data_IF_365433820201
#
_entry.id   IF_365433820201
#
_cell.length_a   1.000
_cell.length_b   1.000
_cell.length_c   1.000
_cell.angle_alpha   90.00
_cell.angle_beta   90.00
_cell.angle_gamma   90.00
#
_symmetry.space_group_name_H-M   'P 1'
#
loop_
_entity.id
_entity.type
_entity.pdbx_description
1 polymer ?
#
# COMPACT_ATOMS: atom_id res chain seq x y z
N UNK A 1 -9.41 28.09 -5.81
CA UNK A 1 -10.41 27.16 -5.15
C UNK A 1 -9.02 25.68 -4.90
N UNK A 2 -8.01 26.21 -5.26
CA UNK A 2 -7.39 25.12 -4.40
C UNK A 2 -7.13 24.75 -2.63
N UNK A 3 -7.34 26.45 -2.51
CA UNK A 3 -7.59 26.66 -0.94
C UNK A 3 -8.77 25.58 0.02
N UNK A 4 -9.72 25.45 -1.16
CA UNK A 4 -11.04 24.75 -1.08
C UNK A 4 -10.80 23.29 -0.29
N UNK A 5 -9.56 22.74 -1.43
CA UNK A 5 -9.93 21.32 -1.37
C UNK A 5 -9.19 21.29 0.04
N UNK A 6 -7.71 21.35 -0.01
CA UNK A 6 -6.80 21.56 0.78
C UNK A 6 -7.74 21.63 2.38
N UNK A 7 -8.23 22.76 2.45
CA UNK A 7 -9.09 22.64 3.38
C UNK A 7 -10.35 21.46 3.76
N UNK A 8 -10.39 20.96 2.71
CA UNK A 8 -11.70 19.33 2.72
C UNK A 8 -10.57 18.33 3.38
N UNK A 9 -9.22 18.16 2.92
CA UNK A 9 -8.44 17.04 3.10
C UNK A 9 -7.19 17.62 4.14
N UNK A 10 -7.76 18.44 4.99
CA UNK A 10 -6.94 18.23 6.28
C UNK A 10 -8.18 18.53 6.97
N UNK A 11 -9.46 18.76 7.06
CA UNK A 11 -10.23 18.34 7.65
C UNK A 11 -10.59 16.58 8.11
N UNK A 12 -10.47 16.03 6.40
CA UNK A 12 -10.69 14.85 6.65
C UNK A 12 -9.54 14.41 7.67
N UNK A 13 -8.20 14.87 7.32
CA UNK A 13 -6.96 14.39 8.48
C UNK A 13 -7.32 14.70 10.01
N UNK A 14 -7.94 15.75 10.13
CA UNK A 14 -8.03 15.68 11.93
C UNK A 14 -9.53 15.41 12.14
N UNK A 15 -10.28 14.21 11.06
CA UNK A 15 -11.14 13.20 11.67
C UNK A 15 -10.51 11.86 11.77
N UNK A 16 -9.97 11.75 10.55
CA UNK A 16 -8.69 10.22 11.18
C UNK A 16 -8.25 10.44 12.57
N UNK A 17 -7.55 11.57 12.33
CA UNK A 17 -6.77 12.02 14.13
C UNK A 17 -7.61 11.91 15.28
N UNK A 18 -8.94 12.44 15.45
CA UNK A 18 -9.89 12.39 16.08
C UNK A 18 -10.09 10.54 16.32
N UNK A 19 -10.39 9.76 15.31
CA UNK A 19 -10.70 8.61 15.92
C UNK A 19 -9.54 7.97 16.09
N UNK A 20 -8.21 7.99 15.94
CA UNK A 20 -7.14 7.33 16.65
C UNK A 20 -7.04 7.90 17.82
N UNK A 21 -7.23 9.23 18.55
CA UNK A 21 -7.47 9.70 19.48
C UNK A 21 -8.33 8.71 20.64
N UNK A 22 -9.41 8.55 20.08
CA UNK A 22 -10.33 7.81 20.69
C UNK A 22 -10.05 5.98 20.35
N UNK A 23 -9.79 5.10 19.95
CA UNK A 23 -8.46 4.32 19.67
C UNK A 23 -7.88 4.25 20.63
N UNK A 24 -6.79 5.20 21.13
CA UNK A 24 -6.19 5.17 22.01
C UNK A 24 -6.19 4.88 23.40
N UNK A 25 -7.86 6.22 23.31
CA UNK A 25 -8.00 6.10 24.89
C UNK A 25 -9.09 5.09 25.49
N UNK A 26 -9.80 4.28 24.36
CA UNK A 26 -10.89 3.46 24.75
C UNK A 26 -10.08 1.89 23.91
N UNK A 27 -9.59 1.14 25.25
CA UNK A 27 -9.09 0.09 25.23
C UNK A 27 -10.49 -1.14 24.48
N UNK A 28 -11.61 -1.19 25.00
CA UNK A 28 -12.59 -2.32 24.65
C UNK A 28 -12.97 -1.67 23.68
N UNK A 29 -13.28 -0.41 22.71
CA UNK A 29 -13.75 -0.23 21.14
C UNK A 29 -12.83 0.07 20.31
N UNK A 30 -11.34 -0.44 20.77
CA UNK A 30 -10.04 -0.05 19.96
C UNK A 30 -10.18 -1.03 18.40
N UNK A 31 -10.43 -2.15 18.77
CA UNK A 31 -10.35 -2.82 17.15
C UNK A 31 -11.72 -2.42 16.15
N UNK A 32 -12.77 -2.34 17.17
CA UNK A 32 -13.54 -1.71 16.22
C UNK A 32 -13.61 -0.62 15.52
N UNK A 33 -13.03 0.42 16.30
CA UNK A 33 -12.76 2.00 15.75
C UNK A 33 -11.47 1.88 14.54
N UNK A 34 -10.07 1.01 15.06
CA UNK A 34 -9.52 1.01 14.00
C UNK A 34 -9.96 0.17 12.58
N UNK A 35 -10.75 -0.85 12.49
CA UNK A 35 -11.35 -1.37 11.58
C UNK A 35 -12.24 -0.39 11.18
N UNK A 36 -13.16 0.19 11.28
CA UNK A 36 -14.06 1.61 10.85
C UNK A 36 -13.08 2.32 9.84
N UNK A 37 -12.17 2.99 11.37
CA UNK A 37 -11.46 3.94 10.07
C UNK A 37 -10.67 3.06 8.81
N UNK A 38 -10.37 2.04 8.93
CA UNK A 38 -9.12 1.34 8.15
C UNK A 38 -10.85 1.39 6.83
N UNK A 39 -11.67 0.45 6.92
CA UNK A 39 -13.11 0.70 6.09
C UNK A 39 -13.12 2.02 5.43
N UNK A 40 -13.20 3.14 6.11
CA UNK A 40 -13.61 4.37 5.65
C UNK A 40 -12.52 5.15 4.84
N UNK A 41 -11.13 4.38 5.00
CA UNK A 41 -9.93 4.98 4.23
C UNK A 41 -10.13 4.31 3.03
N UNK A 42 -10.53 3.12 2.67
CA UNK A 42 -10.26 1.93 1.98
C UNK A 42 -11.37 2.47 1.04
N UNK A 43 -12.60 3.24 1.26
CA UNK A 43 -13.71 3.14 0.39
C UNK A 43 -13.48 4.11 -0.68
N UNK A 44 -14.40 4.02 -1.88
CA UNK A 44 -14.23 4.65 -3.22
C UNK A 44 -14.39 5.75 -3.26
N UNK A 45 -14.05 7.15 -3.85
CA UNK A 45 -14.25 7.65 -4.07
C UNK A 45 -15.62 7.91 -4.93
N UNK A 46 -17.05 8.79 -4.11
CA UNK A 46 -18.33 9.12 -5.26
C UNK A 46 -17.61 9.64 -6.66
N UNK A 47 -18.56 9.14 -7.85
CA UNK A 47 -17.87 9.83 -8.86
C UNK A 47 -18.18 11.68 -9.08
N UNK A 48 -19.22 12.15 -8.12
CA UNK A 48 -19.38 13.52 -8.48
C UNK A 48 -18.51 14.43 -7.37
N UNK A 49 -17.71 13.34 -6.74
CA UNK A 49 -16.78 13.96 -6.05
C UNK A 49 -15.37 13.60 -6.68
N UNK A 50 -15.19 12.59 -7.06
CA UNK A 50 -14.36 12.56 -7.80
C UNK A 50 -13.66 14.10 -9.38
N UNK A 51 -14.88 14.56 -10.20
CA UNK A 51 -14.81 14.89 -11.09
C UNK A 51 -13.97 16.29 -10.60
N UNK A 52 -14.63 16.76 -9.12
CA UNK A 52 -13.70 17.89 -8.64
C UNK A 52 -12.88 17.84 -7.81
N UNK A 53 -12.25 16.56 -7.32
CA UNK A 53 -10.73 16.28 -6.99
C UNK A 53 -9.59 16.43 -7.97
N UNK A 54 -10.52 15.73 -9.59
CA UNK A 54 -9.15 15.22 -10.57
C UNK A 54 -9.12 16.29 -11.40
N UNK A 55 -10.48 17.41 -11.66
CA UNK A 55 -9.74 19.03 -11.98
C UNK A 55 -9.09 19.74 -11.32
N UNK A 56 -8.84 19.33 -10.44
CA UNK A 56 -8.56 20.53 -9.63
C UNK A 56 -6.55 19.86 -9.08
N UNK A 57 -6.42 18.24 -9.47
CA UNK A 57 -5.21 17.69 -9.28
C UNK A 57 -4.45 17.25 -10.58
N UNK A 58 -3.86 17.98 -11.01
CA UNK A 58 -3.09 17.84 -12.36
C UNK A 58 -1.92 16.91 -11.93
N UNK A 59 -1.79 16.60 -10.87
CA UNK A 59 0.25 16.09 -10.63
C UNK A 59 0.04 15.51 -9.53
N UNK A 60 0.18 13.93 -9.86
CA UNK A 60 0.84 12.76 -8.44
C UNK A 60 -0.36 11.48 -9.01
N UNK A 61 -1.19 11.53 -9.26
CA UNK A 61 -2.21 10.38 -9.60
C UNK A 61 -2.70 10.45 -11.63
N UNK A 62 -2.21 9.54 -11.66
CA UNK A 62 -2.18 8.51 -13.07
C UNK A 62 -3.46 9.16 -13.43
N UNK A 63 -3.39 9.38 -14.98
CA UNK A 63 -4.62 9.77 -15.92
C UNK A 63 -5.36 8.16 -16.03
N UNK A 64 -6.77 9.04 -15.68
CA UNK A 64 -7.63 7.61 -15.56
C UNK A 64 -8.39 6.36 -16.77
N UNK A 65 -7.36 7.37 -18.08
CA UNK A 65 -7.61 6.36 -19.43
C UNK A 65 -6.69 5.67 -19.75
N UNK A 66 -6.33 5.45 -18.53
CA UNK A 66 -5.14 4.44 -18.71
C UNK A 66 -5.36 2.79 -17.46
N UNK A 67 -6.26 3.40 -16.42
CA UNK A 67 -6.20 2.15 -15.04
C UNK A 67 -8.04 1.38 -15.98
N UNK A 68 -7.61 0.52 -16.27
CA UNK A 68 -8.24 -1.17 -16.44
C UNK A 68 -9.80 -0.87 -14.89
N UNK A 69 -9.50 -0.37 -13.91
CA UNK A 69 -10.73 -0.58 -12.96
C UNK A 69 -11.13 0.61 -12.82
N UNK A 70 -10.67 1.63 -13.19
CA UNK A 70 -11.18 3.10 -12.88
C UNK A 70 -11.66 3.63 -10.68
N UNK A 71 -11.30 2.81 -10.51
CA UNK A 71 -11.64 3.47 -8.74
C UNK A 71 -10.31 3.80 -8.18
N UNK A 72 -11.15 5.13 -7.89
CA UNK A 72 -10.23 6.39 -7.41
C UNK A 72 -10.81 6.05 -5.79
N UNK A 73 -9.57 5.41 -4.72
CA UNK A 73 -10.27 5.89 -2.98
C UNK A 73 -9.41 6.18 -2.03
N UNK A 74 -9.87 6.53 -1.16
CA UNK A 74 -9.59 8.08 -0.02
C UNK A 74 -8.15 7.97 0.29
N UNK A 75 -7.39 6.97 -0.27
CA UNK A 75 -6.15 6.66 1.11
C UNK A 75 -5.22 7.46 0.23
N UNK A 76 -5.79 6.89 -1.42
CA UNK A 76 -4.68 7.92 -2.16
C UNK A 76 -4.51 8.88 -2.28
N UNK A 77 -5.60 9.91 -2.32
CA UNK A 77 -5.71 11.19 -2.44
C UNK A 77 -5.30 11.87 -1.10
N UNK A 78 -5.23 10.90 0.33
CA UNK A 78 -4.52 11.47 1.37
C UNK A 78 -3.15 11.14 1.79
N UNK A 79 -2.86 10.02 0.56
CA UNK A 79 -1.48 10.02 0.74
C UNK A 79 -0.49 10.66 0.09
N UNK A 80 -0.97 11.27 -0.64
CA UNK A 80 -0.23 12.38 -1.72
C UNK A 80 -0.45 13.59 -1.02
N UNK A 81 -1.62 14.12 -0.35
CA UNK A 81 -1.95 14.74 0.46
C UNK A 81 -0.59 15.41 1.47
N UNK A 82 -0.43 13.81 2.47
CA UNK A 82 0.74 14.14 3.58
C UNK A 82 2.22 14.37 2.70
N UNK A 83 2.32 13.89 1.59
CA UNK A 83 4.15 14.39 0.93
C UNK A 83 3.49 15.51 1.29
N UNK A 84 2.12 16.30 0.49
CA UNK A 84 2.58 17.98 0.04
C UNK A 84 2.52 18.37 1.70
N UNK A 85 1.94 18.05 2.18
CA UNK A 85 1.66 18.54 3.89
C UNK A 85 2.59 17.66 4.77
N UNK A 86 3.31 17.51 5.11
CA UNK A 86 4.08 16.64 6.16
C UNK A 86 3.51 16.71 7.13
N UNK A 87 3.26 17.95 7.53
CA UNK A 87 3.02 18.25 9.48
C UNK A 87 1.59 17.57 9.71
N UNK A 88 0.93 17.47 8.87
CA UNK A 88 -0.70 17.09 8.65
C UNK A 88 -0.46 15.15 8.71
N UNK A 89 0.21 14.58 8.08
CA UNK A 89 0.52 13.20 7.93
C UNK A 89 1.42 13.11 9.72
N UNK A 90 2.43 13.82 9.97
CA UNK A 90 3.05 13.44 11.01
C UNK A 90 2.29 13.43 11.97
N UNK A 91 1.18 14.40 12.57
CA UNK A 91 0.28 13.91 13.53
C UNK A 91 -0.42 12.58 13.58
N UNK A 92 -1.24 11.99 12.68
CA UNK A 92 -1.98 11.06 12.69
C UNK A 92 -0.52 9.52 12.56
N UNK A 93 0.47 10.07 11.90
CA UNK A 93 1.61 8.91 12.00
C UNK A 93 1.86 8.20 14.06
N UNK A 94 2.12 9.69 14.45
CA UNK A 94 2.86 9.44 15.80
C UNK A 94 1.92 8.44 16.91
N UNK A 95 0.28 8.81 16.11
CA UNK A 95 -0.60 8.29 16.86
C UNK A 95 -0.81 6.64 16.36
N UNK A 96 -0.65 6.04 15.35
CA UNK A 96 -0.14 4.87 14.64
C UNK A 96 0.45 4.26 15.35
N UNK A 97 1.90 4.82 15.55
CA UNK A 97 3.10 4.30 16.25
C UNK A 97 2.70 3.48 17.99
N UNK A 98 2.12 4.63 17.95
CA UNK A 98 1.32 3.88 19.33
C UNK A 98 0.12 2.78 19.42
N UNK A 99 -0.72 2.68 18.62
CA UNK A 99 -1.11 1.69 18.08
C UNK A 99 -0.88 0.45 17.18
N UNK A 100 0.35 0.71 17.37
CA UNK A 100 1.11 -0.77 16.23
C UNK A 100 1.23 -2.23 16.60
N UNK A 101 1.16 -2.54 17.82
CA UNK A 101 0.37 -3.78 18.30
C UNK A 101 -0.81 -3.88 17.93
N UNK A 102 -1.48 -3.08 17.39
CA UNK A 102 -3.18 -3.54 17.11
C UNK A 102 -3.30 -3.63 15.80
N UNK A 103 -4.54 -4.68 15.94
CA UNK A 103 -4.71 -5.06 14.04
C UNK A 103 -5.45 -4.27 13.77
N UNK A 104 -5.49 -3.82 12.14
CA UNK A 104 -5.35 -2.21 11.41
C UNK A 104 -4.29 -2.09 11.28
N UNK A 105 -3.78 -1.17 12.48
CA UNK A 105 -2.83 -0.19 12.76
C UNK A 105 -1.53 -0.62 10.98
N UNK A 106 -1.09 -1.09 10.94
CA UNK A 106 0.20 -1.72 9.72
C UNK A 106 -0.86 -1.52 8.55
N UNK A 107 -1.93 -1.37 8.60
CA UNK A 107 -2.95 -1.69 6.92
C UNK A 107 -3.33 0.04 6.79
N UNK A 108 -3.70 0.28 8.35
CA UNK A 108 -3.99 2.17 7.90
C UNK A 108 -2.64 2.92 7.49
N UNK A 109 -1.99 2.37 8.58
CA UNK A 109 -0.08 2.52 8.20
C UNK A 109 0.23 2.42 6.51
N UNK A 110 0.49 1.43 5.90
CA UNK A 110 0.29 1.14 4.49
C UNK A 110 -0.53 2.02 3.66
N UNK A 111 -1.43 2.51 3.97
CA UNK A 111 -2.42 3.25 2.95
C UNK A 111 -2.56 4.56 2.52
N UNK A 112 -2.36 5.12 4.14
CA UNK A 112 -1.64 6.14 4.48
C UNK A 112 -0.42 7.05 3.96
N UNK A 113 0.74 6.27 4.32
CA UNK A 113 2.00 6.64 4.58
C UNK A 113 3.03 5.49 3.13
N UNK A 114 2.40 5.37 2.19
CA UNK A 114 3.55 4.35 1.39
C UNK A 114 4.01 5.41 0.78
N UNK A 115 3.29 6.46 0.07
CA UNK A 115 4.34 7.80 -0.47
C UNK A 115 5.38 8.68 0.52
N UNK A 116 4.86 8.92 1.11
CA UNK A 116 4.93 9.31 2.62
C UNK A 116 6.81 8.70 3.15
N UNK A 117 6.92 7.47 2.89
CA UNK A 117 7.65 7.02 3.66
C UNK A 117 9.14 7.18 2.31
N UNK A 118 9.03 6.69 1.37
CA UNK A 118 9.62 7.37 0.53
C UNK A 118 9.97 8.98 -0.21
N UNK A 119 9.02 9.68 -0.40
CA UNK A 119 9.18 11.49 -0.47
C UNK A 119 8.76 12.51 0.26
N UNK A 120 8.99 12.22 2.00
CA UNK A 120 8.99 12.51 2.40
C UNK A 120 10.65 12.43 3.36
N UNK A 121 11.26 12.53 4.10
CA UNK A 121 12.81 12.87 4.56
C UNK A 121 12.69 12.80 5.91
N UNK A 122 13.07 11.29 6.20
CA UNK A 122 13.21 10.40 7.32
C UNK A 122 14.11 10.49 8.44
N UNK A 123 14.14 10.97 9.77
CA UNK A 123 15.29 11.22 10.84
C UNK A 123 15.65 9.77 11.50
N UNK A 124 16.20 9.12 10.91
CA UNK A 124 16.86 7.58 11.86
C UNK A 124 16.41 6.38 10.73
N UNK A 125 17.39 5.45 11.08
CA UNK A 125 17.47 4.22 10.77
C UNK A 125 16.83 3.05 11.22
N UNK A 126 16.69 3.50 12.25
CA UNK A 126 15.48 2.41 12.80
C UNK A 126 14.20 2.71 13.07
N UNK A 127 13.90 4.23 12.50
CA UNK A 127 12.58 4.55 12.21
C UNK A 127 12.10 3.78 10.79
N UNK A 128 13.01 3.69 10.22
CA UNK A 128 13.26 3.31 8.76
C UNK A 128 12.67 2.28 8.54
N UNK A 129 13.64 1.26 9.49
CA UNK A 129 13.47 0.03 9.45
C UNK A 129 11.92 -1.08 9.78
N UNK A 130 11.63 -0.11 11.43
CA UNK A 130 10.06 -0.35 11.62
C UNK A 130 8.95 0.54 10.37
N UNK A 131 8.89 1.30 9.93
CA UNK A 131 7.90 1.76 9.08
C UNK A 131 8.24 0.56 7.81
N UNK A 132 8.95 0.53 7.22
CA UNK A 132 9.21 -0.33 6.04
C UNK A 132 8.74 -1.39 6.50
N UNK A 133 8.68 -2.77 7.63
CA UNK A 133 7.94 -3.46 8.25
C UNK A 133 6.82 -3.78 8.23
N UNK A 134 5.87 -2.61 8.59
CA UNK A 134 4.84 -2.16 8.73
C UNK A 134 3.99 -2.08 7.67
N UNK A 135 5.02 -1.39 6.71
CA UNK A 135 4.24 -1.62 4.89
C UNK A 135 4.01 -2.66 4.35
N UNK A 136 5.01 -3.34 4.64
CA UNK A 136 4.76 -4.70 3.80
C UNK A 136 4.05 -5.98 4.55
N UNK A 137 3.76 -5.40 5.94
CA UNK A 137 2.85 -6.47 6.57
C UNK A 137 1.88 -5.75 6.46
N UNK A 138 1.64 -4.41 6.39
CA UNK A 138 0.05 -3.79 5.77
C UNK A 138 -0.64 -4.10 4.21
N UNK A 139 0.80 -3.76 3.35
CA UNK A 139 0.34 -4.16 2.20
C UNK A 139 -0.07 -5.73 1.96
N UNK A 140 0.78 -6.29 2.77
CA UNK A 140 0.36 -7.96 2.59
C UNK A 140 -0.92 -8.11 2.84
N UNK A 141 -1.52 -7.40 3.90
CA UNK A 141 -3.07 -7.79 4.74
C UNK A 141 -4.16 -7.27 3.91
N UNK A 142 -3.64 -5.97 2.94
CA UNK A 142 -4.57 -5.42 2.19
C UNK A 142 -4.60 -5.80 0.67
N UNK A 143 -4.07 -6.27 0.00
CA UNK A 143 -3.90 -7.61 -0.85
C UNK A 143 -4.12 -8.42 -0.91
N UNK A 144 -4.64 -9.30 0.34
CA UNK A 144 -5.13 -10.67 0.80
C UNK A 144 -7.09 -10.33 0.58
N UNK A 145 -7.12 -9.10 1.30
CA UNK A 145 -8.57 -8.26 1.66
C UNK A 145 -8.70 -8.58 -0.07
N UNK A 146 -8.02 -7.72 -1.35
CA UNK A 146 -9.05 -7.64 -2.70
C UNK A 146 -8.82 -9.25 -2.88
N UNK A 147 -7.89 -10.25 -2.50
CA UNK A 147 -7.64 -11.45 -3.18
C UNK A 147 -9.29 -12.14 -2.61
N UNK A 148 -9.66 -12.04 -1.30
CA UNK A 148 -10.64 -12.96 -0.70
C UNK A 148 -11.69 -12.62 -1.46
N UNK A 149 -11.74 -10.57 -1.50
CA UNK A 149 -12.93 -9.95 -1.91
C UNK A 149 -13.12 -9.80 -3.29
N UNK A 150 -12.61 -10.55 -4.21
CA UNK A 150 -12.49 -10.32 -5.53
C UNK A 150 -12.24 -8.56 -6.37
N UNK A 151 -11.63 -8.20 -5.82
CA UNK A 151 -11.78 -6.57 -5.61
C UNK A 151 -10.33 -6.44 -6.09
N UNK A 152 -10.27 -4.77 -6.46
CA UNK A 152 -8.79 -4.24 -6.46
C UNK A 152 -8.52 -3.11 -6.62
N UNK A 153 -9.20 -2.41 -4.94
CA UNK A 153 -8.97 -1.31 -4.59
C UNK A 153 -7.78 -1.10 -4.02
N UNK A 154 -6.39 -1.86 -3.51
CA UNK A 154 -5.67 -1.45 -3.30
C UNK A 154 -4.62 -1.65 -4.71
N UNK A 155 -5.38 -1.61 -5.75
CA UNK A 155 -4.03 -2.01 -7.08
C UNK A 155 -3.10 -0.57 -7.27
N UNK A 156 -3.75 0.23 -6.60
CA UNK A 156 -2.32 1.71 -6.74
C UNK A 156 -1.41 2.15 -5.96
N UNK A 157 -1.74 1.10 -4.52
CA UNK A 157 -1.03 0.76 -3.84
C UNK A 157 -0.10 -0.22 -4.05
N UNK A 158 -0.33 -1.32 -5.04
CA UNK A 158 0.19 -2.51 -5.73
C UNK A 158 1.40 -1.87 -6.63
N UNK A 159 0.76 -0.72 -7.75
CA UNK A 159 1.54 -0.06 -8.60
C UNK A 159 2.38 0.77 -8.50
N UNK A 160 2.37 1.55 -7.21
CA UNK A 160 3.27 2.77 -6.45
C UNK A 160 4.37 1.73 -5.93
N UNK A 161 4.35 0.82 -5.40
CA UNK A 161 5.23 0.02 -4.80
C UNK A 161 6.07 -0.79 -5.33
N UNK A 162 5.38 -1.07 -6.95
CA UNK A 162 6.17 -2.01 -8.07
C UNK A 162 6.86 -0.97 -8.85
N UNK A 163 6.04 -0.17 -9.14
CA UNK A 163 6.68 0.85 -10.76
C UNK A 163 7.91 2.13 -9.95
N UNK A 164 7.33 2.71 -8.78
CA UNK A 164 7.46 3.78 -8.35
C UNK A 164 8.73 3.76 -7.24
N UNK A 165 8.85 2.53 -6.61
CA UNK A 165 9.36 1.84 -5.55
C UNK A 165 10.35 0.34 -5.55
N UNK A 166 10.14 -0.78 -5.85
CA UNK A 166 10.80 -2.02 -6.37
C UNK A 166 11.72 -1.39 -7.97
N UNK A 167 11.29 -0.82 -8.52
CA UNK A 167 11.97 -0.94 -10.34
C UNK A 167 12.70 0.39 -10.13
N UNK A 168 12.93 1.18 -9.12
CA UNK A 168 13.51 2.34 -9.31
C UNK A 168 14.84 2.24 -8.09
N UNK A 169 15.58 2.31 -8.16
CA UNK A 169 16.92 1.60 -7.10
C UNK A 169 17.02 2.60 -6.14
N UNK A 170 16.85 3.81 -6.91
CA UNK A 170 17.06 5.44 -6.14
C UNK A 170 15.73 5.40 -4.95
N UNK A 171 14.73 5.15 -5.11
CA UNK A 171 13.60 4.39 -3.82
C UNK A 171 14.06 3.49 -2.94
N UNK A 172 14.37 2.10 -3.68
CA UNK A 172 14.75 1.21 -2.93
C UNK A 172 15.54 1.05 -1.61
N UNK A 173 16.47 2.38 -2.25
CA UNK A 173 17.97 2.10 -1.32
C UNK A 173 17.72 2.76 0.22
N UNK A 174 16.33 3.54 0.13
CA UNK A 174 15.50 4.38 1.17
C UNK A 174 14.93 3.47 2.19
N UNK A 175 15.02 2.29 1.98
CA UNK A 175 14.24 0.48 2.89
C UNK A 175 15.63 0.36 3.49
N UNK A 176 15.57 -0.85 4.54
CA UNK A 176 17.11 -1.44 4.26
C UNK A 176 17.07 -2.41 3.46
N UNK A 177 18.09 -3.44 3.68
CA UNK A 177 18.09 -4.39 2.26
C UNK A 177 17.26 -5.51 2.48
N UNK A 178 16.93 -5.69 3.69
CA UNK A 178 15.53 -7.27 4.45
C UNK A 178 14.26 -6.58 3.90
N UNK A 179 14.14 -5.28 4.26
CA UNK A 179 12.93 -4.66 3.92
C UNK A 179 12.64 -4.79 2.56
N UNK A 180 13.55 -4.37 1.19
CA UNK A 180 13.72 -4.83 -0.29
C UNK A 180 13.48 -6.25 -0.26
N UNK A 181 14.22 -6.98 0.07
CA UNK A 181 13.60 -8.19 0.23
C UNK A 181 12.39 -8.97 0.23
N UNK A 182 12.01 -8.13 1.43
CA UNK A 182 10.31 -8.82 1.79
C UNK A 182 9.64 -7.85 0.88
N UNK A 183 9.70 -6.73 0.58
CA UNK A 183 8.88 -6.09 -0.57
C UNK A 183 9.06 -7.21 -2.12
N UNK A 184 9.71 -7.62 -2.62
CA UNK A 184 10.04 -8.33 -3.78
C UNK A 184 9.19 -9.38 -3.28
N UNK A 185 9.32 -9.95 -2.12
CA UNK A 185 8.62 -11.14 -1.62
C UNK A 185 7.02 -10.95 -1.62
N UNK A 186 6.85 -10.21 -0.82
CA UNK A 186 5.63 -9.44 -1.27
C UNK A 186 4.96 -9.39 -2.73
N UNK A 187 5.67 -8.56 -3.58
CA UNK A 187 5.17 -8.09 -4.87
C UNK A 187 4.84 -9.66 -6.05
N UNK A 188 5.73 -10.42 -5.68
CA UNK A 188 5.33 -11.61 -6.31
C UNK A 188 4.80 -12.63 -5.69
N UNK A 189 4.28 -12.20 -4.87
CA UNK A 189 2.94 -12.94 -4.36
C UNK A 189 1.27 -12.85 -4.83
N UNK A 190 1.67 -11.39 -5.32
CA UNK A 190 0.31 -10.51 -6.64
C UNK A 190 0.41 -10.25 -7.35
N UNK A 191 1.36 -10.11 -8.09
CA UNK A 191 2.01 -9.75 -9.44
C UNK A 191 0.66 -10.18 -10.84
N UNK A 192 0.61 -11.74 -10.43
CA UNK A 192 -0.20 -12.27 -11.40
C UNK A 192 -1.80 -11.54 -11.31
N UNK A 193 -2.73 -11.34 -9.93
CA UNK A 193 -3.84 -11.08 -9.87
C UNK A 193 -4.09 -9.62 -9.83
N UNK A 194 -2.65 -8.86 -10.11
CA UNK A 194 -3.06 -7.11 -10.27
C UNK A 194 -2.74 -7.15 -11.62
N UNK A 195 -2.29 -8.27 -12.82
CA UNK A 195 -2.03 -7.94 -14.26
C UNK A 195 -1.10 -7.63 -14.76
N UNK A 196 0.26 -7.81 -13.66
CA UNK A 196 1.33 -6.73 -13.88
C UNK A 196 2.76 -7.61 -14.19
N UNK A 197 2.59 -8.73 -14.92
CA UNK A 197 3.22 -9.91 -15.48
C UNK A 197 4.21 -9.11 -16.70
N UNK A 198 3.64 -8.09 -17.53
CA UNK A 198 4.21 -7.29 -18.44
C UNK A 198 5.62 -7.05 -18.12
N UNK A 199 5.67 -6.74 -16.56
CA UNK A 199 6.95 -6.03 -16.08
C UNK A 199 7.95 -7.38 -15.34
N UNK A 200 7.23 -8.50 -15.68
CA UNK A 200 8.33 -9.33 -14.60
C UNK A 200 9.26 -9.95 -15.21
N UNK A 201 10.18 -9.75 -16.29
CA UNK A 201 11.09 -9.61 -16.96
C UNK A 201 12.07 -8.24 -16.00
N UNK A 202 11.52 -7.04 -15.89
CA UNK A 202 12.25 -6.07 -15.57
C UNK A 202 12.15 -6.69 -13.79
N UNK A 203 11.52 -6.58 -13.49
CA UNK A 203 10.96 -6.90 -12.11
C UNK A 203 12.30 -7.91 -11.65
N UNK A 204 12.57 -8.98 -12.34
CA UNK A 204 13.62 -10.53 -12.26
C UNK A 204 14.71 -9.48 -12.35
N UNK A 205 14.97 -8.87 -13.14
CA UNK A 205 16.32 -7.95 -13.10
C UNK A 205 16.91 -6.86 -11.95
N UNK A 206 15.40 -6.67 -11.70
CA UNK A 206 15.71 -5.57 -10.02
C UNK A 206 15.89 -6.03 -8.60
N UNK A 207 15.19 -7.58 -8.96
CA UNK A 207 15.06 -8.72 -7.81
C UNK A 207 16.71 -8.52 -6.47
N UNK A 208 16.37 -8.40 -5.21
CA UNK A 208 17.51 -7.72 -4.47
C UNK A 208 18.03 -9.25 -4.30
N UNK A 209 19.64 -9.22 -4.40
CA UNK A 209 20.52 -11.07 -3.90
C UNK A 209 19.98 -11.04 -2.04
N UNK A 210 19.45 -12.14 -2.33
CA UNK A 210 19.67 -12.87 -1.05
C UNK A 210 20.61 -13.64 -0.21
N UNK A 211 21.00 -13.49 1.10
CA UNK A 211 22.16 -14.25 1.43
C UNK A 211 22.11 -16.18 1.14
N UNK A 212 20.92 -16.44 0.76
CA UNK A 212 20.83 -17.95 0.96
C UNK A 212 21.01 -18.48 -1.02
N UNK A 213 21.02 -17.61 -1.42
CA UNK A 213 20.77 -17.57 -3.02
C UNK A 213 21.47 -18.87 -3.62
N UNK A 214 22.88 -19.21 -2.84
CA UNK A 214 23.16 -20.64 -3.18
C UNK A 214 22.36 -21.75 -2.94
N UNK A 215 21.76 -21.86 -2.11
CA UNK A 215 20.61 -23.49 -1.79
C UNK A 215 19.24 -22.99 -2.24
N UNK A 216 19.23 -21.89 -2.25
CA UNK A 216 17.43 -21.53 -2.98
C UNK A 216 17.24 -21.53 -4.81
N UNK A 217 18.36 -20.77 -5.66
CA UNK A 217 18.71 -20.42 -6.55
C UNK A 217 18.33 -18.40 -6.84
N UNK A 218 18.28 -17.99 -8.08
CA UNK A 218 18.31 -16.65 -8.34
C UNK A 218 16.85 -16.36 -7.82
N UNK A 219 16.39 -14.90 -8.53
CA UNK A 219 15.42 -14.14 -8.84
C UNK A 219 14.04 -15.33 -8.96
N UNK A 220 13.86 -15.83 -10.27
CA UNK A 220 13.05 -16.55 -10.64
C UNK A 220 12.91 -17.90 -9.66
N UNK A 221 13.85 -18.54 -9.00
CA UNK A 221 13.03 -19.54 -7.96
C UNK A 221 12.64 -18.68 -6.79
N UNK A 222 12.81 -17.79 -6.33
CA UNK A 222 12.22 -17.04 -4.93
C UNK A 222 10.99 -16.37 -5.63
N UNK A 223 10.58 -15.95 -7.34
CA UNK A 223 9.43 -15.49 -7.27
C UNK A 223 8.81 -16.91 -7.78
N UNK A 224 8.96 -18.03 -8.41
CA UNK A 224 8.03 -18.97 -8.15
C UNK A 224 7.51 -19.54 -7.07
N UNK A 225 9.00 -19.47 -5.52
CA UNK A 225 8.64 -20.43 -4.54
C UNK A 225 7.24 -19.29 -3.83
N UNK A 226 7.42 -17.72 -4.22
CA UNK A 226 6.22 -17.10 -3.31
C UNK A 226 4.91 -17.29 -4.16
N UNK A 227 5.09 -16.54 -5.72
CA UNK A 227 3.94 -17.49 -5.90
C UNK A 227 3.81 -18.68 -5.85
N UNK A 228 4.01 -19.82 -5.44
CA UNK A 228 3.57 -21.23 -5.31
C UNK A 228 2.76 -21.32 -3.64
N UNK A 229 3.29 -20.64 -3.10
CA UNK A 229 3.12 -20.39 -1.65
C UNK A 229 2.17 -20.13 -1.43
N UNK A 230 1.39 -18.92 -2.23
CA UNK A 230 0.57 -18.26 -2.21
C UNK A 230 -0.92 -18.95 -2.71
N UNK A 231 -0.67 -19.65 -4.26
CA UNK A 231 -1.52 -20.32 -5.09
C UNK A 231 -1.92 -21.32 -3.60
N UNK A 232 -0.80 -22.23 -2.68
CA UNK A 232 -1.55 -23.29 -1.85
C UNK A 232 -2.23 -22.62 -1.09
N UNK A 233 -2.05 -21.35 -0.42
CA UNK A 233 -2.87 -20.84 0.42
C UNK A 233 -4.67 -20.05 -0.28
N UNK A 234 -4.51 -20.16 -1.47
CA UNK A 234 -6.08 -19.36 -2.07
C UNK A 234 -6.68 -21.05 -2.03
N UNK A 235 -7.59 -21.20 -1.27
CA UNK A 235 -8.84 -22.18 -1.23
C UNK A 235 -10.20 -21.87 -1.79
N UNK A 236 -9.81 -20.83 -2.66
CA UNK A 236 -11.01 -20.34 -3.32
C UNK A 236 -10.98 -20.65 -4.66
N UNK A 237 -12.06 -21.55 -5.17
CA UNK A 237 -12.07 -21.90 -6.86
C UNK A 237 -12.44 -20.53 -7.50
N UNK A 238 -12.99 -19.75 -7.59
CA UNK A 238 -13.00 -18.54 -8.80
C UNK A 238 -11.88 -18.02 -8.48
N UNK A 239 -11.44 -17.67 -7.23
CA UNK A 239 -9.95 -16.62 -7.78
C UNK A 239 -8.73 -17.48 -8.16
N UNK A 240 -8.66 -19.14 -8.32
CA UNK A 240 -7.69 -19.75 -9.07
C UNK A 240 -8.11 -20.14 -9.96
N UNK A 241 -9.34 -19.69 -10.38
CA UNK A 241 -9.89 -19.45 -12.10
C UNK A 241 -9.51 -18.84 -12.40
N UNK A 242 -9.98 -17.20 -11.89
CA UNK A 242 -9.38 -16.13 -12.25
C UNK A 242 -7.84 -15.73 -12.74
N UNK A 243 -6.81 -16.54 -11.77
CA UNK A 243 -5.49 -16.67 -11.78
C UNK A 243 -4.87 -16.92 -12.76
N UNK A 244 -5.64 -18.72 -13.19
CA UNK A 244 -4.76 -19.56 -14.04
C UNK A 244 -5.57 -19.23 -15.26
N UNK A 245 -6.77 -18.77 -15.56
CA UNK A 245 -7.52 -18.63 -16.85
C UNK A 245 -6.47 -17.08 -18.24
N UNK A 246 -6.27 -16.13 -16.95
CA UNK A 246 -4.99 -16.03 -17.59
C UNK A 246 -3.30 -15.92 -17.98
N UNK A 247 -3.23 -17.38 -17.23
CA UNK A 247 -2.02 -17.86 -18.00
C UNK A 247 -1.98 -18.44 -19.06
N UNK A 248 -2.87 -18.60 -19.95
CA UNK A 248 -3.32 -19.03 -21.18
C UNK A 248 -2.76 -18.44 -22.17
#
# INVERSE_FOLDING_TARGET
MRARTADHLEALSLEIERKLHKALNSNSQRLKLLQQLFADIALKVDDRARDKILSTNNEGIAPLDEREDGHLCFYEILANHYVKVPQSGRRILELIVQLWSQSFAANIFALLFHRWLFEVPLEGKEVSLRYSSALVQGATNVFWIDIQTNTRYFLPLYHYLLEEVALVPDQLIKISPQAGRNLFCLLSRFMLFYDQDHLLTSFLGHFPAFPNSFLVGGAADYFVIELTDQLQKLKVEPVLLHYLSRNR
#
